data_IF_276304684469
#
_entry.id   IF_276304684469
#
_cell.length_a   1.000
_cell.length_b   1.000
_cell.length_c   1.000
_cell.angle_alpha   90.00
_cell.angle_beta   90.00
_cell.angle_gamma   90.00
#
_symmetry.space_group_name_H-M   'P 1'
#
loop_
_entity.id
_entity.type
_entity.pdbx_description
1 polymer ?
#
# COMPACT_ATOMS: atom_id res chain seq x y z
N UNK A 1 -15.70 43.17 37.21
CA UNK A 1 -16.87 42.27 36.81
C UNK A 1 -15.47 41.44 36.07
N UNK A 2 -15.00 40.68 36.60
CA UNK A 2 -13.85 39.44 36.12
C UNK A 2 -14.82 38.54 35.09
N UNK A 3 -14.31 38.22 34.01
CA UNK A 3 -14.75 37.11 32.66
C UNK A 3 -13.51 36.31 33.12
N UNK A 4 -13.94 35.24 33.31
CA UNK A 4 -13.02 34.08 33.50
C UNK A 4 -13.16 33.43 31.65
N UNK A 5 -11.93 33.28 31.28
CA UNK A 5 -11.36 32.56 29.93
C UNK A 5 -11.22 31.09 30.83
N UNK A 6 -11.93 30.59 30.06
CA UNK A 6 -11.95 28.89 30.42
C UNK A 6 -10.95 28.44 29.18
N UNK A 7 -9.98 27.57 29.71
CA UNK A 7 -8.79 27.11 29.07
C UNK A 7 -9.50 25.77 28.35
N UNK A 8 -9.25 25.73 27.14
CA UNK A 8 -9.44 24.27 26.30
C UNK A 8 -8.39 23.15 26.72
N UNK A 9 -8.59 22.26 26.79
CA UNK A 9 -8.22 20.43 27.01
C UNK A 9 -6.70 20.49 25.67
N UNK A 10 -5.80 20.80 26.44
CA UNK A 10 -4.19 20.42 25.31
C UNK A 10 -4.79 19.14 24.96
N UNK A 11 -4.30 18.66 23.46
CA UNK A 11 -4.18 17.47 23.06
C UNK A 11 -3.50 16.42 23.15
N UNK A 12 -3.62 15.47 24.27
CA UNK A 12 -2.64 14.00 23.67
C UNK A 12 -1.59 14.26 23.44
N UNK A 13 -0.66 14.80 22.63
CA UNK A 13 0.81 14.49 22.41
C UNK A 13 0.71 12.92 22.45
N UNK A 14 0.94 11.87 21.84
CA UNK A 14 1.25 10.43 22.12
C UNK A 14 2.18 10.47 22.27
N UNK A 15 2.89 10.26 23.47
CA UNK A 15 4.24 10.23 23.95
C UNK A 15 5.08 9.26 23.02
N UNK A 16 6.04 9.49 22.26
CA UNK A 16 6.77 8.77 21.30
C UNK A 16 7.48 7.44 22.98
N UNK A 17 7.66 6.28 22.19
CA UNK A 17 8.30 5.21 22.67
C UNK A 17 9.39 5.52 23.42
N UNK A 18 9.97 5.37 24.37
CA UNK A 18 11.11 5.83 25.17
C UNK A 18 12.02 4.61 24.99
N UNK A 19 12.56 4.92 24.38
CA UNK A 19 13.99 3.62 23.69
C UNK A 19 14.75 3.15 24.58
N UNK A 20 15.02 1.82 25.35
CA UNK A 20 15.65 1.55 26.35
C UNK A 20 16.91 1.99 25.56
N UNK A 21 18.20 2.29 26.38
CA UNK A 21 19.63 2.64 25.99
C UNK A 21 20.47 1.33 25.93
N UNK A 22 20.60 0.94 24.59
CA UNK A 22 21.88 0.17 24.56
C UNK A 22 21.01 -1.44 23.50
N UNK A 23 20.03 -1.11 22.75
CA UNK A 23 19.47 -1.82 21.87
C UNK A 23 19.97 -1.65 20.27
N UNK A 24 19.74 -2.23 19.60
CA UNK A 24 20.31 -1.87 17.94
C UNK A 24 18.68 -1.12 17.67
N UNK A 25 19.62 0.25 16.96
CA UNK A 25 18.70 1.29 16.44
C UNK A 25 16.98 0.39 15.87
N UNK A 26 16.62 0.33 16.66
CA UNK A 26 15.12 -0.38 15.52
C UNK A 26 15.29 0.81 14.22
N UNK A 27 15.81 0.09 13.16
CA UNK A 27 15.09 0.83 11.76
C UNK A 27 13.55 0.31 11.74
N UNK A 28 13.04 1.80 10.78
CA UNK A 28 11.76 1.63 10.73
C UNK A 28 11.72 0.86 9.14
N UNK A 29 10.78 -0.29 8.97
CA UNK A 29 10.93 -1.08 8.41
C UNK A 29 8.84 -0.97 7.30
N UNK A 30 9.08 -0.98 6.70
CA UNK A 30 7.86 -1.15 5.61
C UNK A 30 7.74 -2.37 4.71
N UNK A 31 6.67 -3.36 5.07
CA UNK A 31 6.31 -4.22 4.35
C UNK A 31 5.26 -3.76 3.28
N UNK A 32 5.35 -3.53 2.18
CA UNK A 32 3.92 -3.71 0.95
C UNK A 32 3.68 -4.77 0.54
N UNK A 33 2.47 -5.08 1.13
CA UNK A 33 1.77 -6.56 0.64
C UNK A 33 0.50 -5.84 -0.45
N UNK A 34 1.09 -6.29 -1.74
CA UNK A 34 -0.14 -6.54 -2.88
C UNK A 34 -1.31 -7.03 -2.33
N UNK A 35 -2.68 -6.69 -2.36
CA UNK A 35 -3.69 -7.58 -2.19
C UNK A 35 -4.19 -9.20 -2.99
N UNK A 36 -4.59 -10.26 -2.34
CA UNK A 36 -4.56 -11.37 -2.94
C UNK A 36 -5.68 -11.30 -4.40
N UNK A 37 -5.47 -12.32 -5.26
CA UNK A 37 -6.43 -12.24 -6.11
C UNK A 37 -7.64 -11.83 -6.27
N UNK A 38 -8.33 -10.70 -6.80
CA UNK A 38 -9.93 -10.60 -6.77
C UNK A 38 -10.60 -10.48 -7.55
N UNK A 39 -11.99 -10.37 -7.64
CA UNK A 39 -12.99 -10.42 -7.98
C UNK A 39 -13.17 -9.05 -8.77
N UNK A 40 -13.51 -8.80 -10.06
CA UNK A 40 -13.76 -6.94 -10.73
C UNK A 40 -15.16 -7.64 -11.48
N UNK A 41 -16.34 -6.79 -11.34
CA UNK A 41 -17.44 -7.21 -11.70
C UNK A 41 -18.53 -5.90 -11.93
N UNK A 42 -20.12 -6.28 -12.46
CA UNK A 42 -20.69 -5.61 -12.29
C UNK A 42 -21.76 -6.33 -11.40
N UNK A 43 -22.36 -5.36 -10.76
CA UNK A 43 -23.61 -5.68 -9.34
C UNK A 43 -24.74 -6.33 -10.33
N UNK A 44 -25.34 -7.50 -10.05
CA UNK A 44 -26.47 -7.93 -11.32
C UNK A 44 -26.34 -7.24 -12.62
N UNK A 45 -25.00 -7.63 -13.03
CA UNK A 45 -24.97 -7.94 -14.11
C UNK A 45 -24.96 -5.96 -15.33
N UNK A 46 -25.19 -5.34 -14.54
CA UNK A 46 -25.76 -3.88 -14.83
C UNK A 46 -24.52 -2.75 -13.96
N UNK A 47 -23.92 -1.70 -14.72
CA UNK A 47 -23.92 -0.25 -14.42
C UNK A 47 -21.92 -0.81 -13.84
N UNK A 48 -21.18 0.14 -13.10
CA UNK A 48 -19.71 0.08 -13.25
C UNK A 48 -19.54 -0.94 -12.74
N UNK A 49 -18.25 -1.65 -13.15
CA UNK A 49 -17.22 -2.45 -12.76
C UNK A 49 -16.99 -2.07 -11.44
N UNK A 50 -17.25 -3.31 -10.40
CA UNK A 50 -16.60 -3.07 -9.27
C UNK A 50 -16.04 -4.03 -8.41
N UNK A 51 -14.78 -3.42 -6.96
CA UNK A 51 -14.27 -4.61 -6.62
C UNK A 51 -15.13 -5.65 -5.92
N UNK A 52 -15.41 -6.85 -6.34
CA UNK A 52 -16.28 -8.13 -5.53
C UNK A 52 -15.35 -8.44 -4.01
N UNK A 53 -14.39 -8.01 -4.24
CA UNK A 53 -13.69 -8.88 -3.04
C UNK A 53 -12.98 -10.04 -3.87
N UNK A 54 -11.87 -10.63 -2.27
CA UNK A 54 -11.15 -11.91 -2.92
C UNK A 54 -11.48 -12.77 -3.77
N UNK A 55 -10.95 -13.81 -5.08
CA UNK A 55 -10.97 -14.80 -5.23
C UNK A 55 -10.90 -15.81 -4.29
N UNK A 56 -11.48 -16.85 -4.68
CA UNK A 56 -11.12 -18.30 -4.30
C UNK A 56 -9.62 -18.93 -3.86
N UNK A 57 -8.94 -18.25 -4.74
CA UNK A 57 -7.39 -18.27 -5.29
C UNK A 57 -6.82 -17.61 -4.65
N UNK A 58 -7.16 -15.73 -4.14
CA UNK A 58 -7.23 -14.91 -3.45
C UNK A 58 -7.08 -14.95 -2.36
N UNK A 59 -7.97 -15.73 -1.75
CA UNK A 59 -8.09 -16.16 -0.56
C UNK A 59 -6.91 -17.28 -0.19
N UNK A 60 -6.44 -18.45 -1.03
CA UNK A 60 -5.60 -19.13 -0.76
C UNK A 60 -4.19 -18.78 -0.61
N UNK A 61 -3.68 -17.50 -1.68
CA UNK A 61 -2.50 -16.70 -1.51
C UNK A 61 -2.45 -16.44 -0.32
N UNK A 62 -3.48 -15.72 0.51
CA UNK A 62 -3.56 -15.10 1.45
C UNK A 62 -3.42 -15.93 2.66
N UNK A 63 -3.70 -16.82 2.55
CA UNK A 63 -3.28 -17.79 3.97
C UNK A 63 -2.30 -18.85 3.72
N UNK A 64 -1.57 -18.60 2.54
CA UNK A 64 -0.12 -19.26 2.73
C UNK A 64 0.66 -17.92 3.10
N UNK A 65 0.50 -16.36 2.52
CA UNK A 65 1.33 -15.20 3.32
C UNK A 65 1.09 -15.16 4.99
N UNK A 66 -0.16 -15.31 5.35
CA UNK A 66 -0.26 -15.62 6.63
C UNK A 66 0.84 -16.65 7.63
N UNK A 67 0.48 -17.97 6.66
CA UNK A 67 1.74 -18.87 7.49
C UNK A 67 3.64 -18.58 7.82
N UNK A 68 3.57 -17.80 6.43
CA UNK A 68 4.55 -17.26 6.11
C UNK A 68 5.14 -16.21 6.95
N UNK A 69 3.65 -15.04 7.33
CA UNK A 69 4.08 -14.26 8.66
C UNK A 69 4.24 -14.85 9.71
N UNK A 70 3.81 -15.44 10.00
CA UNK A 70 3.81 -16.08 11.39
C UNK A 70 4.66 -17.20 11.65
N UNK A 71 5.65 -17.82 10.39
CA UNK A 71 6.83 -18.92 10.65
C UNK A 71 7.93 -17.89 10.82
N UNK A 72 7.61 -16.39 9.93
CA UNK A 72 9.12 -15.71 10.07
C UNK A 72 9.67 -15.30 11.46
N UNK A 73 10.99 -15.29 11.29
CA UNK A 73 11.66 -14.95 12.55
C UNK A 73 11.96 -13.44 12.18
N UNK A 74 11.89 -12.61 10.93
CA UNK A 74 12.17 -11.50 10.50
C UNK A 74 11.29 -11.02 10.35
N UNK A 75 10.22 -11.12 10.13
CA UNK A 75 8.94 -10.10 9.55
C UNK A 75 7.99 -10.47 10.92
N UNK A 76 8.06 -9.01 12.03
CA UNK A 76 7.07 -9.16 13.17
C UNK A 76 6.86 -7.35 13.20
N UNK A 77 5.36 -7.29 12.31
CA UNK A 77 5.07 -6.26 11.99
C UNK A 77 3.82 -5.88 13.20
N UNK A 78 4.51 -4.80 14.12
CA UNK A 78 3.64 -4.32 15.32
C UNK A 78 2.45 -3.36 14.93
N UNK A 79 2.33 -2.80 13.36
CA UNK A 79 1.16 -1.99 13.04
C UNK A 79 0.36 -3.27 11.63
N UNK A 80 -0.66 -3.00 11.21
CA UNK A 80 -1.24 -3.41 10.14
C UNK A 80 -2.50 -2.28 9.23
N UNK A 81 -1.60 -1.70 8.80
CA UNK A 81 -2.43 -0.75 7.90
C UNK A 81 -2.73 -1.22 6.24
N UNK A 82 -4.48 -0.51 5.98
CA UNK A 82 -4.84 -0.92 4.85
C UNK A 82 -5.25 0.18 3.75
N UNK A 83 -5.42 -0.54 2.60
CA UNK A 83 -6.28 0.51 1.98
C UNK A 83 -7.57 0.15 1.92
N UNK A 84 -8.44 1.08 1.83
CA UNK A 84 -10.14 0.93 2.13
C UNK A 84 -11.11 0.27 0.76
N UNK A 85 -10.15 -0.39 -0.25
CA UNK A 85 -10.66 -0.74 -1.34
C UNK A 85 -10.61 -2.55 -0.83
N UNK A 86 -12.23 -3.23 -1.40
CA UNK A 86 -12.47 -4.73 -0.71
C UNK A 86 -11.62 -5.50 -0.54
N UNK A 87 -10.92 -5.73 -2.22
CA UNK A 87 -9.88 -6.87 -1.92
C UNK A 87 -8.46 -6.25 -1.17
N UNK A 88 -8.23 -5.38 -1.00
CA UNK A 88 -6.87 -4.64 0.50
C UNK A 88 -7.77 -5.06 1.93
N UNK A 89 -8.87 -4.43 2.05
CA UNK A 89 -9.51 -4.65 3.09
C UNK A 89 -9.82 -6.19 3.62
N UNK A 90 -9.98 -7.32 2.65
CA UNK A 90 -10.18 -8.48 2.79
C UNK A 90 -8.90 -9.13 3.10
N UNK A 91 -8.05 -8.52 2.37
CA UNK A 91 -7.01 -9.34 2.52
C UNK A 91 -6.43 -9.24 3.94
N UNK A 92 -6.10 -7.73 4.69
CA UNK A 92 -5.81 -7.62 5.80
C UNK A 92 -6.59 -7.85 6.81
N UNK A 93 -7.76 -8.19 7.36
CA UNK A 93 -8.36 -8.66 7.76
C UNK A 93 -8.39 -10.08 8.12
N UNK A 94 -7.90 -10.64 7.11
CA UNK A 94 -7.22 -12.57 7.18
C UNK A 94 -5.72 -12.36 7.59
N UNK A 95 -4.98 -11.13 7.62
CA UNK A 95 -3.61 -11.00 7.40
C UNK A 95 -3.65 -11.03 9.15
N UNK A 96 -4.51 -9.94 9.81
CA UNK A 96 -4.83 -9.01 11.13
C UNK A 96 -5.31 -10.39 12.27
N UNK A 97 -6.22 -11.09 11.65
CA UNK A 97 -6.26 -12.43 11.90
C UNK A 97 -5.59 -13.56 12.38
N UNK A 98 -4.93 -13.97 11.54
CA UNK A 98 -3.37 -14.60 11.48
C UNK A 98 -2.46 -13.90 12.36
N UNK A 99 -2.31 -12.78 12.30
CA UNK A 99 -1.27 -12.79 12.94
C UNK A 99 -0.88 -11.79 14.74
N UNK A 100 -2.87 -11.62 14.98
CA UNK A 100 -3.30 -10.70 16.29
C UNK A 100 -2.61 -9.48 15.99
N UNK A 101 -2.89 -8.85 14.73
CA UNK A 101 -2.82 -7.03 14.17
C UNK A 101 -4.24 -6.57 14.09
N UNK A 102 -4.66 -5.37 14.86
CA UNK A 102 -6.09 -4.83 14.43
C UNK A 102 -5.38 -4.40 12.82
N UNK A 103 -6.37 -4.00 12.29
CA UNK A 103 -6.71 -3.67 10.51
C UNK A 103 -6.91 -1.84 10.66
N UNK A 104 -6.05 -1.06 10.84
CA UNK A 104 -5.93 0.51 10.33
C UNK A 104 -6.56 1.18 8.51
N UNK A 105 -8.02 0.83 8.26
CA UNK A 105 -8.16 0.89 7.24
C UNK A 105 -7.82 2.80 6.53
N UNK A 106 -7.16 3.20 5.36
CA UNK A 106 -6.63 4.25 5.26
C UNK A 106 -6.83 4.53 3.78
N UNK A 107 -7.56 6.02 3.07
CA UNK A 107 -7.98 6.12 1.73
C UNK A 107 -6.32 6.11 1.46
N UNK A 108 -5.40 6.65 2.15
CA UNK A 108 -3.83 7.23 1.50
C UNK A 108 -3.50 6.20 0.40
N UNK A 109 -3.69 4.42 0.86
CA UNK A 109 -3.22 3.52 0.50
C UNK A 109 -3.91 3.25 -1.05
N UNK A 110 -5.17 3.97 -1.15
CA UNK A 110 -5.82 3.38 -2.52
C UNK A 110 -5.34 3.25 -3.68
N UNK A 111 -5.41 2.12 -4.52
CA UNK A 111 -5.11 2.37 -5.67
C UNK A 111 -5.17 3.51 -7.05
N UNK A 112 -4.40 3.73 -8.05
CA UNK A 112 -4.62 4.92 -8.26
C UNK A 112 -6.24 4.93 -9.36
N UNK A 113 -6.99 6.27 -8.44
CA UNK A 113 -8.58 6.31 -8.74
C UNK A 113 -8.85 7.10 -10.50
N UNK A 114 -8.33 6.32 -11.04
CA UNK A 114 -8.04 6.64 -12.75
C UNK A 114 -9.58 6.76 -13.36
N UNK A 115 -10.27 6.46 -12.56
CA UNK A 115 -12.07 6.58 -12.46
C UNK A 115 -13.11 6.13 -11.92
N UNK A 116 -13.94 5.88 -12.60
CA UNK A 116 -14.95 5.50 -11.33
C UNK A 116 -15.98 4.01 -11.77
N UNK A 117 -15.19 3.22 -12.57
CA UNK A 117 -15.67 1.41 -13.05
C UNK A 117 -16.64 2.13 -14.36
N UNK A 118 -16.80 3.20 -14.61
CA UNK A 118 -17.70 3.06 -15.72
C UNK A 118 -17.03 3.43 -16.95
N UNK A 119 -15.93 3.09 -17.14
CA UNK A 119 -14.87 3.45 -18.36
C UNK A 119 -15.13 1.95 -18.77
N UNK A 120 -15.46 1.18 -19.91
CA UNK A 120 -15.06 0.05 -19.93
C UNK A 120 -13.15 -0.20 -20.56
N UNK A 121 -12.79 -1.07 -19.90
CA UNK A 121 -11.28 -1.66 -19.77
C UNK A 121 -10.97 -0.96 -21.34
N UNK A 122 -11.23 -1.31 -22.58
CA UNK A 122 -10.53 -1.20 -23.83
C UNK A 122 -10.68 0.30 -24.40
N UNK A 123 -12.15 1.01 -23.74
CA UNK A 123 -11.98 2.55 -23.84
C UNK A 123 -11.50 3.06 -23.28
N UNK A 124 -10.83 2.97 -21.89
CA UNK A 124 -9.65 3.44 -21.00
C UNK A 124 -8.39 3.31 -21.49
N UNK A 125 -7.93 2.37 -21.82
CA UNK A 125 -7.09 1.98 -23.37
C UNK A 125 -6.84 2.46 -23.81
N UNK A 126 -8.23 3.07 -25.25
CA UNK A 126 -8.33 3.77 -26.32
C UNK A 126 -7.68 5.26 -26.01
N UNK A 127 -8.60 5.86 -25.10
CA UNK A 127 -8.26 7.45 -24.38
C UNK A 127 -6.85 7.74 -23.78
N UNK A 128 -6.36 6.34 -23.04
CA UNK A 128 -4.67 6.72 -22.54
C UNK A 128 -3.86 7.00 -23.56
N UNK A 129 -4.11 5.78 -24.67
CA UNK A 129 -3.06 5.78 -25.97
C UNK A 129 -3.23 7.48 -27.34
N UNK A 130 -4.27 7.56 -26.78
CA UNK A 130 -4.86 9.25 -27.68
C UNK A 130 -3.96 10.59 -26.80
N UNK A 131 -3.58 10.30 -25.63
CA UNK A 131 -2.57 11.05 -25.02
C UNK A 131 -1.69 11.24 -25.14
N UNK A 132 -1.03 12.60 -25.40
CA UNK A 132 0.18 12.49 -25.65
C UNK A 132 1.49 12.25 -24.60
N UNK A 133 2.38 11.61 -24.74
CA UNK A 133 2.71 10.95 -23.73
C UNK A 133 3.49 12.21 -22.73
N UNK A 134 4.37 13.73 -23.11
CA UNK A 134 4.35 14.25 -22.21
C UNK A 134 3.25 14.67 -21.31
N UNK A 135 2.10 14.50 -21.61
CA UNK A 135 0.64 14.85 -21.30
C UNK A 135 -0.08 14.23 -20.02
N UNK A 136 0.20 12.88 -20.02
CA UNK A 136 -0.40 11.70 -20.18
C UNK A 136 -0.43 11.86 -17.99
N UNK A 137 1.03 12.15 -17.69
CA UNK A 137 0.70 12.53 -16.27
C UNK A 137 -0.31 13.54 -15.65
N UNK A 138 -0.67 14.43 -16.29
CA UNK A 138 -1.92 15.50 -16.03
C UNK A 138 -2.98 15.02 -16.50
N UNK A 139 -3.47 13.78 -17.51
CA UNK A 139 -4.36 13.74 -17.80
C UNK A 139 -5.40 12.94 -16.89
N UNK A 140 -6.73 13.38 -17.08
CA UNK A 140 -7.46 12.97 -16.14
C UNK A 140 -8.72 12.42 -17.06
N UNK A 141 -9.28 11.46 -16.63
CA UNK A 141 -10.01 10.91 -17.08
C UNK A 141 -11.12 10.98 -17.18
N UNK A 142 -11.87 11.56 -15.89
CA UNK A 142 -13.28 11.88 -15.84
C UNK A 142 -12.59 12.68 -14.68
N UNK A 143 -14.21 13.96 -14.49
CA UNK A 143 -13.86 15.15 -13.59
C UNK A 143 -13.38 15.00 -11.70
N UNK A 144 -13.88 13.33 -11.30
CA UNK A 144 -13.38 13.54 -10.02
C UNK A 144 -12.39 12.13 -9.85
N UNK A 145 -11.96 11.69 -11.05
CA UNK A 145 -10.69 10.84 -11.21
C UNK A 145 -9.47 11.42 -10.56
N UNK A 146 -8.45 10.86 -10.20
CA UNK A 146 -7.19 10.93 -9.77
C UNK A 146 -6.27 10.92 -11.04
N UNK A 147 -5.34 12.23 -11.81
CA UNK A 147 -4.63 12.64 -12.66
C UNK A 147 -3.42 11.21 -12.07
N UNK A 148 -2.12 11.15 -12.73
CA UNK A 148 -1.01 9.98 -12.13
C UNK A 148 -0.39 11.09 -11.22
N UNK A 149 -0.26 12.16 -11.51
CA UNK A 149 0.71 12.92 -10.90
C UNK A 149 0.04 13.15 -9.98
N UNK A 150 -1.18 13.34 -9.32
CA UNK A 150 -1.94 13.60 -8.00
C UNK A 150 -1.83 12.20 -7.42
N UNK A 151 -1.89 11.13 -8.57
CA UNK A 151 -1.51 9.76 -7.31
C UNK A 151 -0.13 9.46 -6.66
N UNK A 152 0.75 9.58 -7.69
CA UNK A 152 2.00 9.80 -7.08
C UNK A 152 2.66 10.71 -5.81
N UNK A 153 2.10 12.21 -6.25
CA UNK A 153 2.43 12.88 -5.20
C UNK A 153 1.34 12.44 -3.78
N UNK A 154 -0.12 11.86 -3.42
CA UNK A 154 -0.70 10.99 -2.33
C UNK A 154 0.27 9.70 -1.80
N UNK A 155 0.83 9.23 -2.83
CA UNK A 155 1.83 7.92 -2.29
C UNK A 155 2.95 8.13 -2.11
N UNK A 156 3.81 9.14 -2.25
CA UNK A 156 4.96 9.58 -1.50
C UNK A 156 4.25 10.56 -0.01
N UNK A 157 3.29 11.01 0.44
CA UNK A 157 2.58 11.70 1.15
C UNK A 157 2.19 10.46 2.26
N UNK A 158 1.75 9.57 2.08
CA UNK A 158 1.45 8.41 2.44
C UNK A 158 2.42 7.54 3.22
N UNK A 159 3.61 7.41 2.61
CA UNK A 159 4.65 6.63 2.77
C UNK A 159 5.45 7.22 3.83
N UNK A 160 5.78 8.98 3.21
CA UNK A 160 5.84 9.81 4.47
C UNK A 160 5.61 9.78 5.84
N UNK A 161 4.36 10.11 5.79
CA UNK A 161 3.22 10.24 6.71
C UNK A 161 3.69 8.96 7.28
N UNK A 162 3.81 7.55 7.30
CA UNK A 162 3.45 6.04 7.93
C UNK A 162 4.74 6.04 8.45
N UNK A 163 6.42 6.86 7.75
CA UNK A 163 7.52 6.41 8.19
C UNK A 163 7.78 6.91 9.02
N UNK A 164 7.23 8.64 9.36
CA UNK A 164 6.95 9.40 10.24
C UNK A 164 6.34 8.86 12.00
N UNK A 165 4.89 8.67 11.72
CA UNK A 165 4.11 8.19 12.69
C UNK A 165 4.61 6.26 13.44
N UNK A 166 5.01 5.82 12.72
CA UNK A 166 6.06 4.47 13.26
C UNK A 166 7.26 4.83 13.15
N UNK A 167 8.20 5.38 13.17
CA UNK A 167 9.69 5.42 13.19
C UNK A 167 10.27 4.68 14.73
N UNK A 168 11.01 3.59 13.64
CA UNK A 168 11.95 2.92 14.57
C UNK A 168 10.93 1.68 14.67
N UNK A 169 9.50 1.55 14.13
CA UNK A 169 8.57 0.27 13.75
C UNK A 169 8.49 -0.69 13.05
N UNK A 170 7.75 -1.64 12.49
CA UNK A 170 7.94 -2.31 11.60
C UNK A 170 6.35 -2.32 11.09
N UNK A 171 6.14 -1.96 9.87
CA UNK A 171 4.51 -1.60 9.52
C UNK A 171 4.44 -2.48 8.30
N UNK A 172 3.00 -3.13 8.63
CA UNK A 172 2.59 -4.08 6.95
C UNK A 172 1.75 -3.64 6.54
N UNK A 173 1.09 -2.88 5.50
CA UNK A 173 0.32 -2.29 4.63
C UNK A 173 0.51 -2.81 3.57
N UNK A 174 -1.26 -3.45 3.61
CA UNK A 174 -2.00 -3.97 2.56
C UNK A 174 -2.33 -2.97 1.35
N UNK A 175 -2.19 -2.88 -0.09
CA UNK A 175 -2.05 -2.35 -1.03
C UNK A 175 -2.54 -2.92 -2.29
N UNK A 176 -2.16 -1.75 -3.34
CA UNK A 176 -2.21 -2.63 -4.79
C UNK A 176 -0.97 -2.11 -5.83
N UNK A 177 -1.07 -2.93 -6.69
CA UNK A 177 0.23 -3.08 -7.71
C UNK A 177 0.60 -1.57 -7.88
N UNK A 178 -0.01 -0.95 -8.52
CA UNK A 178 0.28 0.61 -8.95
C UNK A 178 0.71 1.37 -7.96
N UNK A 179 0.23 0.79 -6.44
CA UNK A 179 0.79 1.96 -5.16
C UNK A 179 1.97 1.11 -5.40
N UNK A 180 2.47 0.16 -5.07
CA UNK A 180 3.48 -0.52 -5.25
C UNK A 180 5.03 -0.08 -5.78
N UNK A 181 3.98 0.35 -7.44
CA UNK A 181 5.36 0.69 -8.51
C UNK A 181 5.52 2.27 -8.72
N UNK A 182 4.44 2.72 -7.73
CA UNK A 182 4.95 4.36 -7.55
C UNK A 182 5.49 4.72 -6.15
N UNK A 183 5.52 3.17 -5.06
CA UNK A 183 6.29 3.70 -4.02
C UNK A 183 8.13 3.23 -4.66
N UNK A 184 8.31 2.66 -5.39
CA UNK A 184 9.83 2.71 -6.22
C UNK A 184 9.92 3.97 -6.65
N UNK A 185 8.70 4.82 -7.55
CA UNK A 185 9.08 5.77 -7.86
C UNK A 185 9.42 6.75 -6.78
N UNK A 186 8.71 6.80 -5.63
CA UNK A 186 9.11 7.90 -4.43
C UNK A 186 10.43 7.63 -3.83
N UNK A 187 10.56 6.42 -3.58
CA UNK A 187 11.81 5.70 -2.79
C UNK A 187 13.31 6.21 -3.57
N UNK A 188 12.87 5.93 -5.00
CA UNK A 188 14.30 6.07 -5.99
C UNK A 188 14.73 7.28 -6.23
N UNK A 189 13.30 8.14 -6.10
CA UNK A 189 13.37 9.72 -6.63
C UNK A 189 13.38 9.88 -8.28
N UNK A 190 12.67 8.66 -8.88
CA UNK A 190 12.85 8.24 -10.38
C UNK A 190 11.85 9.66 -10.83
N UNK A 191 12.46 10.09 -12.06
CA UNK A 191 11.05 10.70 -12.89
C UNK A 191 10.27 10.25 -13.89
N UNK A 192 9.04 11.08 -14.45
CA UNK A 192 8.41 10.88 -14.79
C UNK A 192 8.86 9.68 -16.36
N UNK A 193 9.86 9.80 -16.91
CA UNK A 193 10.02 9.02 -17.88
C UNK A 193 10.81 7.83 -17.60
N UNK A 194 11.27 7.16 -16.10
CA UNK A 194 11.42 6.28 -15.81
C UNK A 194 11.09 5.13 -15.75
N UNK A 195 9.49 5.02 -15.73
CA UNK A 195 8.38 4.22 -15.43
C UNK A 195 8.24 3.99 -16.89
N UNK A 196 8.30 4.68 -17.84
CA UNK A 196 7.92 4.06 -19.34
C UNK A 196 8.83 2.82 -20.21
N UNK A 197 10.07 2.38 -19.93
CA UNK A 197 10.72 1.40 -20.47
C UNK A 197 10.74 0.23 -19.34
N UNK A 198 10.76 0.35 -18.37
CA UNK A 198 10.60 -1.03 -17.09
C UNK A 198 9.78 -0.20 -15.91
N UNK A 199 9.09 -1.25 -15.37
CA UNK A 199 8.30 -1.13 -13.65
C UNK A 199 8.51 -2.30 -12.77
N UNK A 200 9.04 -2.24 -11.72
CA UNK A 200 8.40 -3.51 -11.27
C UNK A 200 7.44 -4.27 -10.53
N UNK A 201 7.80 -5.87 -11.26
CA UNK A 201 6.42 -6.76 -10.39
C UNK A 201 5.87 -6.13 -9.25
N UNK A 202 4.73 -6.78 -9.53
CA UNK A 202 3.86 -7.19 -7.85
C UNK A 202 2.96 -7.95 -8.46
N UNK A 203 3.22 -9.04 -7.64
CA UNK A 203 2.16 -9.83 -8.06
C UNK A 203 0.79 -9.74 -6.70
N UNK A 204 0.54 -10.63 -6.87
CA UNK A 204 -1.34 -10.97 -5.90
C UNK A 204 -0.31 -12.01 -4.54
N UNK A 205 -0.58 -11.27 -3.50
CA UNK A 205 -0.26 -11.13 -2.18
C UNK A 205 1.46 -11.29 -2.16
N UNK A 206 2.22 -10.59 -2.91
CA UNK A 206 3.42 -10.19 -2.67
C UNK A 206 4.17 -9.48 -1.95
N UNK A 207 5.12 -9.39 -0.80
CA UNK A 207 5.60 -9.01 -0.29
C UNK A 207 7.13 -7.85 -0.71
N UNK A 208 6.64 -6.43 -0.33
CA UNK A 208 8.11 -5.93 -1.23
C UNK A 208 8.67 -5.21 0.13
N UNK A 209 9.92 -5.24 0.33
CA UNK A 209 10.48 -4.76 1.92
C UNK A 209 11.82 -3.19 1.78
N UNK A 210 10.89 -2.45 2.02
CA UNK A 210 11.70 -1.41 2.07
C UNK A 210 12.54 -1.04 3.74
N UNK A 211 13.32 -0.01 3.78
CA UNK A 211 14.03 -0.18 5.70
C UNK A 211 15.15 0.28 5.36
N UNK A 212 14.43 2.24 6.49
CA UNK A 212 15.51 3.05 6.29
C UNK A 212 17.08 2.91 7.25
N UNK A 213 17.68 3.55 6.43
CA UNK A 213 19.37 3.34 6.53
C UNK A 213 19.21 4.22 7.69
N UNK A 214 20.05 3.20 8.89
CA UNK A 214 20.40 4.28 9.97
C UNK A 214 21.32 5.38 9.94
N UNK A 215 20.80 6.12 10.61
CA UNK A 215 21.40 7.82 10.69
C UNK A 215 21.58 8.55 9.20
N UNK A 216 20.36 7.87 8.34
CA UNK A 216 20.33 8.59 6.88
C UNK A 216 19.12 8.52 6.68
N UNK A 217 18.58 9.83 6.09
CA UNK A 217 17.11 10.00 5.42
C UNK A 217 16.91 8.71 4.04
N UNK A 218 18.14 7.70 3.72
CA UNK A 218 17.82 7.31 2.74
C UNK A 218 16.91 5.66 3.23
N UNK A 219 16.50 5.26 2.06
CA UNK A 219 15.44 3.66 2.43
C UNK A 219 16.65 2.69 1.30
N UNK A 220 16.38 1.46 1.86
CA UNK A 220 16.84 0.30 1.20
C UNK A 220 16.03 -0.40 0.59
N UNK A 221 15.63 -0.85 -0.07
CA UNK A 221 15.16 -1.90 -0.94
C UNK A 221 15.68 -3.17 -0.46
N UNK A 222 15.04 -3.89 0.52
CA UNK A 222 16.11 -5.54 0.79
C UNK A 222 15.14 -6.47 -0.08
N UNK A 223 14.25 -5.95 -0.35
CA UNK A 223 13.54 -7.34 -1.77
C UNK A 223 12.50 -6.44 -1.79
N UNK A 224 11.83 -6.95 -3.31
CA UNK A 224 10.94 -6.82 -4.29
C UNK A 224 10.19 -8.11 -4.79
N UNK A 225 8.80 -7.64 -4.57
CA UNK A 225 8.01 -9.36 -5.66
C UNK A 225 8.11 -10.42 -4.85
N UNK A 226 8.38 -10.46 -3.78
CA UNK A 226 8.47 -12.01 -3.00
C UNK A 226 7.40 -12.80 -2.79
N UNK A 227 7.21 -13.84 -3.69
CA UNK A 227 6.38 -14.51 -3.69
C UNK A 227 6.58 -16.18 -3.44
N UNK A 228 7.82 -16.18 -2.77
CA UNK A 228 7.94 -17.71 -2.36
C UNK A 228 6.81 -18.44 -1.63
N UNK A 229 6.07 -18.11 -0.55
CA UNK A 229 5.41 -18.72 0.08
C UNK A 229 3.59 -18.99 -1.19
N UNK A 230 4.10 -19.00 -2.49
CA UNK A 230 2.94 -18.88 -3.54
C UNK A 230 3.92 -20.14 -4.64
N UNK A 231 5.19 -20.45 -4.32
CA UNK A 231 5.66 -21.58 -5.16
C UNK A 231 5.33 -22.45 -4.14
N UNK A 232 5.01 -23.97 -5.16
CA UNK A 232 4.46 -25.33 -4.52
C UNK A 232 5.56 -25.87 -3.71
N UNK A 233 5.40 -26.23 -2.88
CA UNK A 233 6.73 -26.85 -1.80
C UNK A 233 7.44 -27.65 -2.64
N UNK A 234 8.21 -27.19 -3.22
CA UNK A 234 9.42 -27.90 -3.96
C UNK A 234 9.24 -29.59 -3.49
N UNK A 235 10.18 -30.35 -4.70
CA UNK A 235 10.00 -31.84 -4.32
C UNK A 235 10.99 -32.07 -3.17
N UNK A 236 10.00 -33.21 -2.26
CA UNK A 236 10.67 -33.13 -0.92
C UNK A 236 12.12 -34.36 -1.19
#
# INVERSE_FOLDING_TARGET
>A
MTGNMTDAPHGMISARPVMPPGGPPFMTQLYLIRHGENIDGKVDGAGPTVDLGLSERGRDQVARLSRRLMQSPSIKPSVLISSTERRASETAKLLGSACGLDVTERRAFEEWRSDDGTIEPDAFMAQWRAVKERDRAFHRFQPQSETQAEFFARVGAALHAVSEEHAGGSVLIVTHGGFIQAAFRHFFGFGDASFRRAYPAAAHASITHWRAEEGSDRWVLAYSNDVRHLEADGPA
#
